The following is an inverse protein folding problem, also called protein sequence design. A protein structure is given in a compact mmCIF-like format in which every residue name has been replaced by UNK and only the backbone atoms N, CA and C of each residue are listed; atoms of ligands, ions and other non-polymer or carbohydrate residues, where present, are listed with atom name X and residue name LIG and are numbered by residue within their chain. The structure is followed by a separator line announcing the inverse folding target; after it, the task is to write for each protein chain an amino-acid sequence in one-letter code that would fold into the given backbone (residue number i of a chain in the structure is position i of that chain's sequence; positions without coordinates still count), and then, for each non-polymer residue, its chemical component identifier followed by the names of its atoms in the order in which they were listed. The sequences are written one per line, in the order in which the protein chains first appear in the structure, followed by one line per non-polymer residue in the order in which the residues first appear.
data_IF_399965533715
#
_entry.id   IF_399965533715
#
_cell.length_a   1.000
_cell.length_b   1.000
_cell.length_c   1.000
_cell.angle_alpha   90.00
_cell.angle_beta   90.00
_cell.angle_gamma   90.00
#
_symmetry.space_group_name_H-M   'P 1'
#
loop_
_entity.id
_entity.type
_entity.pdbx_description
1 polymer ?
#
# COMPACT_ATOMS: atom_id res chain seq x y z
N UNK A 1 -10.60 -20.81 5.99
CA UNK A 1 -11.07 -20.67 4.42
C UNK A 1 -12.06 -20.23 4.49
N UNK A 2 -13.40 -20.79 4.10
CA UNK A 2 -15.04 -19.89 3.96
C UNK A 2 -15.37 -19.05 5.12
N UNK A 3 -15.24 -19.37 6.47
CA UNK A 3 -15.74 -18.84 7.63
C UNK A 3 -15.53 -17.57 7.62
N UNK A 4 -13.80 -17.20 7.29
CA UNK A 4 -13.51 -15.80 7.27
C UNK A 4 -14.23 -15.13 6.11
N UNK A 5 -14.28 -15.32 5.06
CA UNK A 5 -15.05 -14.67 4.40
C UNK A 5 -16.49 -14.81 4.53
N UNK A 6 -16.99 -15.18 5.13
CA UNK A 6 -18.21 -15.28 6.08
C UNK A 6 -18.80 -14.06 7.00
N UNK A 7 -17.74 -14.43 8.06
CA UNK A 7 -17.03 -13.31 8.78
C UNK A 7 -16.67 -11.85 8.19
N UNK A 8 -16.13 -12.15 7.44
CA UNK A 8 -16.30 -10.42 6.56
C UNK A 8 -17.71 -9.51 6.19
N UNK A 9 -18.24 -10.49 5.65
CA UNK A 9 -19.65 -10.07 5.29
C UNK A 9 -20.29 -9.90 6.31
N UNK A 10 -20.53 -9.90 7.63
CA UNK A 10 -21.34 -10.16 8.74
C UNK A 10 -20.67 -8.80 9.92
N UNK A 11 -19.00 -8.71 9.49
CA UNK A 11 -18.70 -7.47 10.02
C UNK A 11 -18.46 -6.17 8.80
N UNK A 12 -19.04 -6.37 8.14
CA UNK A 12 -19.56 -5.44 6.82
C UNK A 12 -21.04 -4.44 7.54
N UNK A 13 -21.70 -5.87 7.69
CA UNK A 13 -23.39 -4.97 8.41
C UNK A 13 -22.91 -4.75 9.56
N UNK A 14 -21.99 -4.56 10.61
CA UNK A 14 -21.63 -4.02 11.92
C UNK A 14 -21.56 -2.30 11.63
N UNK A 15 -21.69 -1.91 12.64
CA UNK A 15 -21.16 -0.28 12.82
C UNK A 15 -19.85 -0.08 12.28
N UNK A 16 -19.39 0.30 11.13
CA UNK A 16 -18.34 0.82 11.08
C UNK A 16 -17.86 2.02 11.28
N UNK A 17 -18.62 2.12 12.47
CA UNK A 17 -17.87 3.16 13.50
C UNK A 17 -16.93 2.86 14.59
N UNK A 18 -16.64 1.44 14.85
CA UNK A 18 -16.27 0.77 15.74
C UNK A 18 -14.92 0.77 15.48
N UNK A 19 -13.97 0.73 16.28
CA UNK A 19 -12.87 0.20 16.04
C UNK A 19 -12.16 -1.43 16.29
N UNK A 20 -13.04 -1.60 17.03
CA UNK A 20 -13.44 -3.37 17.01
C UNK A 20 -13.51 -4.02 15.90
N UNK A 21 -14.18 -3.48 14.98
CA UNK A 21 -14.86 -4.16 14.08
C UNK A 21 -13.98 -4.38 12.99
N UNK A 22 -13.38 -2.92 12.66
CA UNK A 22 -12.04 -2.95 11.85
C UNK A 22 -11.19 -4.03 12.01
N UNK A 23 -10.60 -3.72 13.62
CA UNK A 23 -9.76 -4.65 13.82
C UNK A 23 -10.35 -6.44 13.47
N UNK A 24 -11.33 -6.90 13.49
CA UNK A 24 -12.36 -7.65 13.55
C UNK A 24 -11.85 -8.56 11.77
N UNK A 25 -12.41 -7.56 10.94
CA UNK A 25 -12.33 -7.47 9.81
C UNK A 25 -10.72 -7.96 8.72
N UNK A 26 -9.57 -6.95 9.72
CA UNK A 26 -8.22 -7.05 9.80
C UNK A 26 -8.02 -8.30 9.47
N UNK A 27 -8.25 -9.05 11.25
CA UNK A 27 -7.87 -10.14 11.22
C UNK A 27 -8.52 -11.55 10.44
N UNK A 28 -9.61 -11.10 9.71
CA UNK A 28 -10.20 -12.27 8.85
C UNK A 28 -9.69 -11.95 7.79
N UNK A 29 -9.19 -10.85 7.51
CA UNK A 29 -8.25 -10.54 6.07
C UNK A 29 -7.00 -11.35 5.78
N UNK A 30 -6.09 -10.89 7.41
CA UNK A 30 -4.99 -11.64 7.29
C UNK A 30 -5.05 -12.81 7.61
N UNK A 31 -5.68 -13.77 7.91
CA UNK A 31 -6.25 -15.50 7.85
C UNK A 31 -6.33 -15.46 6.24
N UNK A 32 -7.08 -14.52 5.44
CA UNK A 32 -6.61 -15.08 4.25
C UNK A 32 -6.17 -14.75 3.16
N UNK A 33 -4.90 -14.58 3.77
CA UNK A 33 -3.63 -13.74 3.11
C UNK A 33 -3.89 -12.98 2.36
N UNK A 34 -4.96 -11.99 2.72
CA UNK A 34 -5.06 -10.70 2.07
C UNK A 34 -4.63 -9.54 2.45
N UNK A 35 -3.17 -9.95 3.00
CA UNK A 35 -2.82 -8.44 3.89
C UNK A 35 -2.97 -7.05 3.22
N UNK A 36 -3.17 -6.80 1.80
CA UNK A 36 -3.32 -5.68 1.30
C UNK A 36 -4.46 -5.05 2.31
N UNK A 37 -5.60 -5.63 2.39
CA UNK A 37 -6.93 -5.28 3.00
C UNK A 37 -6.79 -5.02 4.26
N UNK A 38 -6.50 -6.71 4.98
CA UNK A 38 -6.18 -6.38 6.60
C UNK A 38 -5.10 -5.05 6.61
N UNK A 39 -4.52 -4.54 6.59
CA UNK A 39 -3.89 -3.10 6.92
C UNK A 39 -4.56 -2.08 6.59
N UNK A 40 -5.77 -1.93 5.70
CA UNK A 40 -6.59 -0.86 5.30
C UNK A 40 -7.71 -0.98 6.15
N UNK A 41 -8.31 -2.26 7.02
CA UNK A 41 -8.58 -2.04 7.76
C UNK A 41 -8.57 -1.80 9.32
N UNK A 42 -6.90 -2.53 9.49
CA UNK A 42 -6.30 -2.25 10.75
C UNK A 42 -5.88 -0.14 11.01
N UNK A 43 -5.85 -0.15 10.20
CA UNK A 43 -5.50 1.53 9.39
C UNK A 43 -6.72 1.95 10.10
N UNK A 44 -7.71 1.55 9.69
CA UNK A 44 -9.06 2.38 9.96
C UNK A 44 -9.68 2.22 11.39
N UNK A 45 -9.37 1.02 12.16
CA UNK A 45 -9.48 1.14 13.62
C UNK A 45 -8.76 1.58 14.25
N UNK A 46 -7.12 1.78 14.10
CA UNK A 46 -6.54 2.90 14.19
C UNK A 46 -6.43 4.46 14.39
N UNK A 47 -7.94 5.00 12.87
CA UNK A 47 -8.11 6.04 13.19
C UNK A 47 -9.10 6.34 14.16
N UNK A 48 -9.62 5.50 13.84
CA UNK A 48 -11.12 5.72 14.95
C UNK A 48 -10.65 5.57 16.69
N UNK A 49 -9.64 4.35 16.81
CA UNK A 49 -9.21 4.90 18.18
C UNK A 49 -7.69 4.63 18.09
N UNK A 50 -6.93 5.99 18.08
CA UNK A 50 -5.36 5.63 18.09
C UNK A 50 -4.85 5.26 19.26
N UNK A 51 -5.76 4.84 20.49
CA UNK A 51 -4.78 4.04 21.32
C UNK A 51 -5.10 3.02 21.42
N UNK A 52 -5.94 1.99 20.24
CA UNK A 52 -6.02 0.88 20.27
C UNK A 52 -4.75 -0.19 19.99
N UNK A 53 -4.59 -0.72 20.97
CA UNK A 53 -2.52 -1.18 21.01
C UNK A 53 -3.22 -2.41 20.19
N UNK A 54 -3.87 -3.29 20.29
CA UNK A 54 -4.11 -4.50 19.42
C UNK A 54 -4.56 -4.63 17.80
N UNK A 55 -5.00 -3.08 17.58
CA UNK A 55 -4.74 -2.70 16.28
C UNK A 55 -3.87 -2.19 16.00
N UNK A 56 -2.94 -1.51 16.37
CA UNK A 56 -1.42 -0.87 16.33
C UNK A 56 -0.12 -2.17 16.45
N UNK A 57 -0.47 -3.46 17.10
CA UNK A 57 -0.01 -4.78 16.93
C UNK A 57 -0.17 -5.28 15.66
N UNK A 58 -1.16 -5.60 15.48
CA UNK A 58 -1.78 -5.83 13.98
C UNK A 58 -1.17 -5.28 13.13
N UNK A 59 -0.93 -3.83 13.15
CA UNK A 59 -0.68 -3.17 11.60
C UNK A 59 0.69 -3.53 11.71
N UNK A 60 1.61 -3.36 12.92
CA UNK A 60 3.15 -3.95 12.68
C UNK A 60 3.52 -5.33 12.40
N UNK A 61 2.50 -6.25 12.33
CA UNK A 61 2.80 -7.47 11.68
C UNK A 61 2.57 -7.85 10.43
N UNK A 62 1.21 -6.92 10.41
CA UNK A 62 1.21 -7.08 8.36
C UNK A 62 2.18 -6.28 7.67
N UNK A 63 2.19 -4.74 8.62
CA UNK A 63 3.88 -4.33 7.28
C UNK A 63 5.17 -5.27 7.51
N UNK A 64 5.70 -6.02 8.45
CA UNK A 64 6.47 -7.28 8.59
C UNK A 64 5.94 -8.05 7.57
N UNK A 65 4.92 -8.43 7.27
CA UNK A 65 4.80 -9.86 6.18
C UNK A 65 4.84 -9.37 4.57
N UNK A 66 4.20 -7.78 4.72
CA UNK A 66 4.44 -7.12 3.15
C UNK A 66 5.50 -6.37 3.02
N UNK A 67 6.65 -6.48 3.77
CA UNK A 67 7.77 -6.21 3.34
C UNK A 67 8.24 -7.59 3.03
N UNK A 68 9.02 -7.63 1.62
CA UNK A 68 9.68 -8.54 0.69
C UNK A 68 10.81 -8.68 1.74
N UNK A 69 11.80 -9.70 1.71
CA UNK A 69 12.59 -10.27 2.42
C UNK A 69 14.07 -9.91 1.27
N UNK A 70 14.54 -8.03 1.60
CA UNK A 70 15.34 -7.43 0.81
C UNK A 70 14.85 -6.01 0.67
N UNK A 71 13.94 -5.60 1.54
CA UNK A 71 13.12 -4.25 1.19
C UNK A 71 14.17 -3.21 2.27
N UNK A 72 14.67 -3.83 3.14
CA UNK A 72 15.87 -3.11 4.34
C UNK A 72 16.78 -2.83 3.04
N UNK A 73 17.16 -3.08 1.99
CA UNK A 73 18.33 -2.89 0.99
C UNK A 73 17.57 -1.68 0.03
N UNK A 74 16.32 -1.98 -0.19
CA UNK A 74 15.61 -0.72 -1.23
C UNK A 74 15.79 0.88 -0.73
N UNK A 75 15.81 0.81 0.54
CA UNK A 75 15.31 2.58 1.18
C UNK A 75 17.00 3.21 0.72
N UNK A 76 17.14 2.97 -0.45
CA UNK A 76 18.15 3.96 -0.43
C UNK A 76 17.57 5.28 -0.98
N UNK A 77 17.87 6.38 -0.75
CA UNK A 77 17.16 7.71 -0.78
C UNK A 77 16.62 7.91 -1.87
N UNK A 78 15.62 8.66 -2.07
CA UNK A 78 14.42 8.72 -3.42
C UNK A 78 15.20 9.74 -3.76
N UNK A 79 16.51 10.16 -4.58
CA UNK A 79 16.79 11.02 -5.43
C UNK A 79 16.06 11.17 -6.57
N UNK A 80 15.05 11.96 -6.22
CA UNK A 80 14.35 12.77 -7.24
C UNK A 80 14.87 11.67 -9.08
N UNK A 81 13.69 11.35 -9.27
CA UNK A 81 13.67 11.37 -10.74
C UNK A 81 13.29 12.30 -11.50
N UNK A 82 13.96 12.83 -12.68
CA UNK A 82 14.07 13.84 -13.82
C UNK A 82 13.10 12.76 -14.19
N UNK A 83 11.48 14.54 -14.71
CA UNK A 83 10.11 12.98 -15.13
C UNK A 83 11.08 13.48 -17.18
N UNK A 84 11.38 11.95 -17.83
CA UNK A 84 11.52 11.80 -18.82
C UNK A 84 10.43 12.50 -20.18
N UNK A 85 10.59 13.65 -20.19
CA UNK A 85 9.93 13.84 -20.88
C UNK A 85 10.23 13.48 -22.85
N UNK A 86 9.43 12.48 -23.44
CA UNK A 86 9.67 11.73 -24.34
C UNK A 86 8.52 12.91 -25.18
N UNK A 87 8.89 13.35 -26.60
CA UNK A 87 9.85 13.08 -27.79
C UNK A 87 9.36 14.32 -28.35
N UNK A 88 10.36 14.67 -29.63
CA UNK A 88 9.99 14.32 -30.66
C UNK A 88 11.61 14.43 -31.37
N UNK A 89 11.98 12.97 -32.18
CA UNK A 89 13.10 13.02 -32.53
C UNK A 89 12.49 13.68 -34.58
N UNK A 90 13.25 14.61 -34.99
CA UNK A 90 13.12 14.32 -36.22
C UNK A 90 14.42 15.21 -37.24
N UNK A 91 14.98 15.06 -37.83
CA UNK A 91 16.19 14.78 -38.62
C UNK A 91 16.13 15.84 -39.11
N UNK A 92 17.22 16.84 -39.61
CA UNK A 92 17.50 17.61 -40.40
C UNK A 92 19.37 18.30 -40.37
N UNK A 93 19.86 17.66 -40.75
CA UNK A 93 21.42 18.44 -40.93
C UNK A 93 21.97 17.33 -42.21
N UNK A 94 21.90 18.76 -43.37
CA UNK A 94 23.71 18.54 -43.17
C UNK A 94 23.92 20.07 -43.89
N UNK A 95 24.74 20.99 -43.70
CA UNK A 95 26.35 20.69 -43.56
C UNK A 95 26.84 21.83 -44.66
N UNK A 96 27.24 22.53 -44.68
CA UNK A 96 28.48 23.28 -46.00
C UNK A 96 28.07 24.46 -46.28
N UNK A 97 28.62 25.95 -45.42
CA UNK A 97 29.89 26.20 -45.87
C UNK A 97 29.90 27.34 -47.00
N UNK A 98 30.07 28.42 -46.69
CA UNK A 98 30.54 29.77 -47.31
C UNK A 98 30.73 30.07 -49.28
N UNK A 99 30.12 30.82 -49.30
CA UNK A 99 30.73 31.95 -50.32
C UNK A 99 30.22 33.12 -50.56
N UNK A 100 30.60 34.68 -49.74
CA UNK A 100 30.86 36.08 -50.46
C UNK A 100 32.11 36.64 -50.59
#
# INVERSE_FOLDING_TARGET
RKMYREAIEMYRQAPQSSAAVHNKLGIAFHQLTDLRQAKKQYERAAKLNPKYAEALNSIGTVYYALTPPGYRQAVAPVQQRPERRHASFRLQQPGGAIRG
#
